data_IF_058064332247
#
_entry.id   IF_058064332247
#
_cell.length_a   1.000
_cell.length_b   1.000
_cell.length_c   1.000
_cell.angle_alpha   90.00
_cell.angle_beta   90.00
_cell.angle_gamma   90.00
#
_symmetry.space_group_name_H-M   'P 1'
#
loop_
_entity.id
_entity.type
_entity.pdbx_description
1 polymer ?
#
# COMPACT_ATOMS: atom_id res chain seq x y z
N UNK A 1 3.58 -4.61 3.23
CA UNK A 1 4.31 -3.24 3.91
C UNK A 1 2.71 -2.74 4.71
N UNK A 2 2.58 -2.38 5.71
CA UNK A 2 1.40 -1.75 6.51
C UNK A 2 2.06 -0.61 7.46
N UNK A 3 1.41 0.39 7.31
CA UNK A 3 1.34 1.69 8.08
C UNK A 3 0.93 1.22 10.19
N UNK A 4 1.50 1.71 10.78
CA UNK A 4 1.58 1.21 12.39
C UNK A 4 0.58 2.06 13.08
N UNK A 5 0.11 3.26 11.87
CA UNK A 5 -0.92 4.28 12.71
C UNK A 5 -3.13 3.44 12.48
N UNK A 6 -2.86 2.73 11.51
CA UNK A 6 -4.05 1.83 11.42
C UNK A 6 -4.36 0.41 12.03
N UNK A 7 -5.05 1.21 13.38
CA UNK A 7 -5.88 0.18 13.63
C UNK A 7 -6.26 -1.07 13.42
N UNK A 8 -7.23 -0.28 12.38
CA UNK A 8 -8.68 -1.42 11.98
C UNK A 8 -7.53 -2.02 10.41
N UNK A 9 -6.52 -2.28 10.16
CA UNK A 9 -6.49 -3.34 9.54
C UNK A 9 -6.64 -4.44 10.28
N UNK A 10 -7.43 -5.88 8.91
CA UNK A 10 -7.64 -7.00 9.01
C UNK A 10 -7.31 -7.88 8.20
N UNK A 11 -7.18 -8.84 8.30
CA UNK A 11 -6.83 -10.26 7.32
C UNK A 11 -7.14 -9.90 6.00
N UNK A 12 -8.19 -9.62 5.87
CA UNK A 12 -8.52 -9.97 4.16
C UNK A 12 -7.94 -8.38 3.70
N UNK A 13 -7.08 -7.50 4.27
CA UNK A 13 -6.51 -6.52 3.88
C UNK A 13 -4.69 -7.66 2.62
N UNK A 14 -4.66 -8.42 3.90
CA UNK A 14 -3.10 -9.34 3.60
C UNK A 14 -3.75 -10.13 2.45
N UNK A 15 -5.09 -10.52 2.52
CA UNK A 15 -5.26 -11.70 1.78
C UNK A 15 -5.37 -11.41 0.35
N UNK A 16 -6.34 -10.37 0.22
CA UNK A 16 -6.37 -9.12 -1.12
C UNK A 16 -5.21 -9.35 -1.55
N UNK A 17 -4.29 -8.53 -1.00
CA UNK A 17 -3.29 -8.31 -1.64
C UNK A 17 -2.13 -9.68 -2.12
N UNK A 18 -2.06 -10.43 -1.23
CA UNK A 18 -1.53 -11.92 -1.11
C UNK A 18 -1.91 -12.37 -2.39
N UNK A 19 -3.39 -12.65 -2.76
CA UNK A 19 -4.34 -12.93 -4.27
C UNK A 19 -3.85 -12.27 -5.24
N UNK A 20 -4.20 -10.79 -5.39
CA UNK A 20 -3.01 -10.27 -6.09
C UNK A 20 -2.19 -10.79 -6.65
N UNK A 21 -1.12 -10.50 -6.15
CA UNK A 21 0.48 -10.90 -6.04
C UNK A 21 0.75 -12.16 -7.02
N UNK A 22 -0.49 -13.31 -6.31
CA UNK A 22 -0.91 -14.49 -7.33
C UNK A 22 -1.10 -15.00 -8.50
N UNK A 23 -1.78 -14.31 -8.38
CA UNK A 23 -2.52 -14.18 -9.78
C UNK A 23 -2.40 -13.30 -10.57
N UNK A 24 -1.50 -12.40 -10.70
CA UNK A 24 -0.98 -11.45 -11.56
C UNK A 24 0.33 -11.39 -12.08
N UNK A 25 1.47 -11.51 -12.70
CA UNK A 25 2.59 -10.98 -12.88
C UNK A 25 2.71 -9.74 -12.89
N UNK A 26 3.19 -8.87 -11.61
CA UNK A 26 3.04 -7.67 -11.15
C UNK A 26 4.03 -7.42 -10.11
N UNK A 27 4.93 -7.12 -9.39
CA UNK A 27 6.00 -6.41 -8.84
C UNK A 27 6.05 -5.66 -7.57
N UNK A 28 4.17 -5.05 -7.39
CA UNK A 28 3.60 -4.29 -6.45
C UNK A 28 2.16 -4.42 -6.35
N UNK A 29 1.73 -5.12 -5.64
CA UNK A 29 -0.04 -5.24 -4.95
C UNK A 29 0.10 -3.66 -4.55
N UNK A 30 -0.40 -2.85 -4.14
CA UNK A 30 -1.39 -1.51 -3.51
C UNK A 30 -2.94 -1.55 -3.79
N UNK A 31 -3.19 -0.97 -2.06
CA UNK A 31 -4.58 -0.88 -2.03
C UNK A 31 -4.93 0.61 -2.76
N UNK A 32 -6.50 0.51 -3.17
CA UNK A 32 -6.84 1.35 -3.62
C UNK A 32 -8.96 1.72 -2.90
N UNK A 33 -8.53 2.40 -2.74
CA UNK A 33 -10.34 2.81 -1.71
C UNK A 33 -11.64 3.31 -2.88
N UNK A 34 -11.04 3.40 -4.43
CA UNK A 34 -11.99 3.28 -5.74
C UNK A 34 -11.58 4.75 -5.87
N UNK A 35 -10.84 5.90 -4.59
CA UNK A 35 -10.89 7.27 -5.76
C UNK A 35 -8.90 7.29 -5.30
N UNK A 36 -8.57 6.57 -4.44
CA UNK A 36 -6.88 6.80 -4.24
C UNK A 36 -6.38 5.63 -3.92
N UNK A 37 -5.11 5.71 -4.23
CA UNK A 37 -4.03 4.53 -3.65
C UNK A 37 -3.48 4.74 -2.36
N UNK A 38 -3.40 3.85 -1.49
CA UNK A 38 -3.11 3.70 -0.36
C UNK A 38 -1.62 3.65 -0.46
N UNK A 39 -0.37 4.03 -0.61
CA UNK A 39 0.67 3.26 -0.69
C UNK A 39 1.39 2.90 0.29
N UNK A 40 1.34 2.72 1.49
CA UNK A 40 1.45 2.24 2.71
C UNK A 40 0.96 0.85 3.11
N UNK A 41 -0.12 0.38 1.80
CA UNK A 41 -0.74 -0.38 2.17
C UNK A 41 -0.73 -1.73 0.77
N UNK A 42 0.79 -2.07 0.70
CA UNK A 42 1.16 -2.52 -0.18
C UNK A 42 1.93 -4.26 0.11
N UNK A 43 1.97 -4.98 -1.33
CA UNK A 43 3.13 -6.39 -1.11
C UNK A 43 3.73 -5.92 -1.93
N UNK A 44 5.12 -5.54 -1.74
CA UNK A 44 5.86 -6.08 -3.08
C UNK A 44 7.38 -6.26 -3.19
N UNK A 45 7.23 -6.96 -4.09
CA UNK A 45 8.79 -8.29 -4.25
C UNK A 45 10.06 -7.29 -4.15
N UNK A 46 10.72 -8.43 -3.17
CA UNK A 46 11.90 -8.18 -2.53
C UNK A 46 12.85 -7.73 -3.99
N UNK A 47 12.79 -8.36 -5.04
CA UNK A 47 13.39 -7.52 -5.76
C UNK A 47 13.88 -6.32 -6.77
N UNK A 48 12.42 -5.41 -6.18
CA UNK A 48 13.17 -3.91 -6.41
C UNK A 48 13.74 -3.45 -5.73
N UNK A 49 14.21 -4.07 -4.25
CA UNK A 49 15.35 -3.38 -3.41
C UNK A 49 16.56 -2.70 -4.45
N UNK A 50 17.02 -2.76 -5.16
CA UNK A 50 17.62 -1.73 -5.77
C UNK A 50 17.28 0.04 -6.54
N UNK A 51 16.17 -1.49 -6.94
CA UNK A 51 15.62 0.18 -7.90
C UNK A 51 14.56 0.91 -7.04
N UNK A 52 14.44 0.56 -5.94
CA UNK A 52 14.17 1.43 -4.97
C UNK A 52 15.19 2.14 -4.15
N UNK A 53 16.27 1.72 -4.04
CA UNK A 53 17.57 2.68 -3.74
C UNK A 53 18.12 3.40 -4.54
N UNK A 54 17.70 2.84 -5.75
CA UNK A 54 18.41 4.20 -7.40
C UNK A 54 17.15 5.62 -7.24
N UNK A 55 15.81 4.81 -7.05
CA UNK A 55 14.69 6.13 -6.40
C UNK A 55 15.09 7.11 -5.28
N UNK A 56 15.21 6.50 -4.26
CA UNK A 56 15.89 7.00 -2.93
C UNK A 56 17.10 8.10 -3.10
N UNK A 57 18.38 7.71 -4.36
CA UNK A 57 19.44 8.60 -4.87
C UNK A 57 19.39 9.31 -5.31
N UNK A 58 18.00 9.83 -5.96
CA UNK A 58 17.77 10.54 -6.92
C UNK A 58 16.99 12.08 -6.32
N UNK A 59 17.00 11.73 -4.83
CA UNK A 59 16.50 12.27 -4.09
C UNK A 59 14.67 12.40 -3.86
N UNK A 60 14.41 11.90 -4.98
CA UNK A 60 12.85 11.33 -4.86
C UNK A 60 12.32 10.64 -3.66
N UNK A 61 11.20 11.26 -2.96
CA UNK A 61 10.41 10.22 -1.41
C UNK A 61 9.24 10.01 -1.49
N UNK A 62 8.55 10.09 -2.72
CA UNK A 62 7.08 10.58 -2.71
C UNK A 62 6.80 8.60 -3.18
N UNK A 63 6.46 7.95 -2.52
CA UNK A 63 6.59 6.45 -2.31
C UNK A 63 5.24 6.07 -2.98
N UNK A 64 4.24 6.92 -3.15
CA UNK A 64 3.20 7.10 -4.59
C UNK A 64 3.65 6.83 -6.06
N UNK A 65 4.66 7.99 -6.27
CA UNK A 65 5.56 8.03 -6.97
C UNK A 65 6.34 6.93 -7.40
N UNK A 66 6.99 6.31 -6.89
CA UNK A 66 7.71 5.48 -6.56
C UNK A 66 6.40 4.10 -7.48
N UNK A 67 5.77 3.96 -6.84
CA UNK A 67 4.59 2.71 -6.94
C UNK A 67 4.48 2.72 -8.41
N UNK A 68 3.66 4.32 -8.52
CA UNK A 68 3.09 4.49 -10.30
C UNK A 68 4.23 4.13 -11.15
N UNK A 69 5.56 4.42 -11.09
CA UNK A 69 6.64 4.10 -11.84
C UNK A 69 6.93 2.73 -12.12
N UNK A 70 6.74 1.83 -11.45
CA UNK A 70 6.85 0.07 -11.62
C UNK A 70 5.61 -0.38 -11.89
N UNK A 71 6.22 -1.57 -12.18
CA UNK A 71 4.91 -2.75 -12.79
C UNK A 71 3.90 -2.97 -11.36
N UNK A 72 3.00 -1.92 -11.05
CA UNK A 72 1.83 -2.27 -9.92
C UNK A 72 0.66 -2.54 -10.35
N UNK A 73 -0.11 -2.90 -9.52
CA UNK A 73 -1.92 -3.34 -9.73
C UNK A 73 -2.79 -2.75 -8.70
N UNK A 74 -3.45 -2.04 -8.76
CA UNK A 74 -4.27 -1.44 -7.75
C UNK A 74 -5.94 -3.02 -7.57
N UNK A 75 -5.85 -2.91 -5.86
CA UNK A 75 -6.17 -3.51 -5.22
C UNK A 75 -7.17 -3.20 -4.92
N UNK A 76 -8.69 -4.00 -5.43
CA UNK A 76 -9.44 -2.58 -5.00
C UNK A 76 -10.17 -3.53 -3.26
N UNK A 77 -10.28 -2.23 -2.34
CA UNK A 77 -11.66 -2.43 -1.44
C UNK A 77 -11.99 -1.08 -1.02
N UNK A 78 -13.02 -0.58 -1.99
CA UNK A 78 -13.90 0.16 -1.80
C UNK A 78 -15.47 -0.04 -1.08
N UNK A 79 -14.99 -1.84 -1.23
CA UNK A 79 -15.79 -2.34 -0.02
C UNK A 79 -15.80 -2.22 1.38
N UNK A 80 -14.23 -1.75 2.08
CA UNK A 80 -13.92 -2.10 2.94
C UNK A 80 -13.49 -0.86 3.31
N UNK A 81 -13.42 0.40 3.27
CA UNK A 81 -13.15 1.76 3.68
C UNK A 81 -12.48 2.04 5.19
N UNK A 82 -13.23 1.50 6.07
CA UNK A 82 -12.58 1.41 7.35
C UNK A 82 -11.38 1.21 7.13
N UNK A 83 -10.47 0.21 6.68
CA UNK A 83 -9.44 -0.64 6.94
C UNK A 83 -8.06 0.53 6.95
N UNK A 84 -8.26 2.03 6.16
CA UNK A 84 -7.67 2.98 5.72
C UNK A 84 -8.08 3.78 6.60
N UNK A 85 -8.62 3.78 7.94
CA UNK A 85 -8.64 4.98 9.15
C UNK A 85 -7.07 5.05 9.34
N UNK A 86 -6.57 6.45 9.78
CA UNK A 86 -5.36 6.83 10.41
C UNK A 86 -5.73 7.26 11.92
N UNK A 87 -4.92 6.87 12.65
CA UNK A 87 -4.69 7.84 14.13
C UNK A 87 -3.21 8.46 14.34
N UNK A 88 -3.48 9.82 14.24
CA UNK A 88 -2.65 10.55 13.66
C UNK A 88 -2.08 11.35 14.89
N UNK A 89 -3.25 12.22 15.19
CA UNK A 89 -3.37 12.31 16.54
C UNK A 89 -3.95 11.54 18.45
N UNK A 90 -3.56 11.87 18.81
CA UNK A 90 -4.26 11.19 20.68
C UNK A 90 -5.31 11.47 20.45
N UNK A 91 -6.49 12.61 19.53
CA UNK A 91 -7.53 12.89 19.82
C UNK A 91 -8.41 11.92 19.02
N UNK A 92 -7.74 11.72 17.90
CA UNK A 92 -8.54 10.41 16.85
C UNK A 92 -8.89 8.96 17.76
N UNK A 93 -8.55 8.89 19.31
CA UNK A 93 -9.07 7.78 19.43
C UNK A 93 -10.52 7.69 20.11
N UNK A 94 -11.18 8.98 20.15
CA UNK A 94 -12.57 9.08 20.60
C UNK A 94 -13.24 9.05 19.26
N UNK A 95 -13.03 9.30 18.12
CA UNK A 95 -13.47 9.08 17.13
C UNK A 95 -14.12 7.30 16.52
#
# INVERSE_FOLDING_TARGET
>A
MLPCDSPLVNEIVIDRLIKCMTDKDTDICVADDGTHIHPTFALIKTSLKDNLLAFLDSGERKLGLWIEQNNFQKVDFSDQPKVFINLNNPQDFDK
#
